data_IF_614563012138
#
_entry.id   IF_614563012138
#
_cell.length_a   1.000
_cell.length_b   1.000
_cell.length_c   1.000
_cell.angle_alpha   90.00
_cell.angle_beta   90.00
_cell.angle_gamma   90.00
#
_symmetry.space_group_name_H-M   'P 1'
#
loop_
_entity.id
_entity.type
_entity.pdbx_description
1 polymer ?
#
# COMPACT_ATOMS: atom_id res chain seq x y z
N UNK A 1 2.38 -9.94 -13.99
CA UNK A 1 3.45 -10.91 -13.07
C UNK A 1 2.38 -10.90 -11.08
N UNK A 2 1.64 -11.72 -11.22
CA UNK A 2 0.66 -11.69 -10.51
C UNK A 2 0.37 -13.28 -9.84
N UNK A 3 0.18 -14.07 -8.51
CA UNK A 3 0.23 -15.14 -8.08
C UNK A 3 -1.33 -15.27 -7.76
N UNK A 4 -2.21 -16.09 -8.83
CA UNK A 4 -3.45 -16.10 -8.51
C UNK A 4 -3.62 -17.61 -8.10
N UNK A 5 -4.33 -17.66 -6.40
CA UNK A 5 -4.95 -18.95 -6.43
C UNK A 5 -6.22 -19.38 -6.74
N UNK A 6 -6.96 -18.32 -7.57
CA UNK A 6 -8.27 -18.84 -8.36
C UNK A 6 -8.44 -17.93 -9.68
N UNK A 7 -9.69 -17.36 -9.92
CA UNK A 7 -9.78 -16.23 -10.69
C UNK A 7 -9.99 -14.78 -9.84
N UNK A 8 -10.36 -14.98 -8.82
CA UNK A 8 -11.16 -13.79 -7.81
C UNK A 8 -9.67 -13.53 -6.79
N UNK A 9 -9.22 -14.70 -6.29
CA UNK A 9 -8.33 -15.02 -4.93
C UNK A 9 -6.79 -14.47 -5.55
N UNK A 10 -6.15 -13.65 -4.73
CA UNK A 10 -4.69 -13.32 -5.18
C UNK A 10 -3.71 -13.45 -3.93
N UNK A 11 -2.46 -13.79 -4.03
CA UNK A 11 -1.49 -13.13 -2.99
C UNK A 11 -1.23 -11.87 -3.49
N UNK A 12 -1.49 -11.07 -2.45
CA UNK A 12 -1.63 -9.43 -2.70
C UNK A 12 -0.04 -9.05 -3.00
N UNK A 13 -0.23 -7.89 -4.00
CA UNK A 13 1.07 -7.40 -5.09
C UNK A 13 1.82 -6.10 -4.48
N UNK A 14 0.96 -5.60 -3.50
CA UNK A 14 1.18 -4.19 -2.87
C UNK A 14 0.79 -4.50 -1.76
N UNK A 15 0.81 -3.38 -0.40
CA UNK A 15 0.19 -2.87 0.54
C UNK A 15 -1.16 -2.37 0.56
N UNK A 16 -1.36 -1.20 -0.47
CA UNK A 16 -2.68 -0.51 -0.92
C UNK A 16 -3.90 -0.89 -0.75
N UNK A 17 -3.86 -2.07 -1.03
CA UNK A 17 -5.78 -2.74 -0.54
C UNK A 17 -5.53 -2.93 1.42
N UNK A 18 -4.82 -2.28 2.36
CA UNK A 18 -5.32 -2.03 3.32
C UNK A 18 -5.37 -1.34 3.53
N UNK A 19 -4.79 0.27 2.38
CA UNK A 19 -5.39 1.42 2.88
C UNK A 19 -7.10 1.60 2.34
N UNK A 20 -7.26 0.61 1.10
CA UNK A 20 -8.66 0.98 0.49
C UNK A 20 -9.52 0.31 1.96
N UNK A 21 -9.08 -0.62 2.16
CA UNK A 21 -10.11 -1.07 3.46
C UNK A 21 -9.89 -0.24 4.46
N UNK A 22 -9.35 0.74 5.19
CA UNK A 22 -9.02 1.17 6.11
C UNK A 22 -9.60 2.71 5.69
N UNK A 23 -9.74 3.12 4.32
CA UNK A 23 -10.09 3.99 3.87
C UNK A 23 -12.09 3.86 4.07
N UNK A 24 -12.22 2.78 3.76
CA UNK A 24 -14.05 2.23 3.43
C UNK A 24 -14.34 2.23 5.45
N UNK A 25 -13.38 2.09 6.21
CA UNK A 25 -14.18 2.03 7.69
C UNK A 25 -13.54 3.31 8.57
N UNK A 26 -13.32 4.57 7.59
CA UNK A 26 -12.57 5.96 8.34
C UNK A 26 -13.93 6.72 8.72
N UNK A 27 -14.26 6.97 9.47
CA UNK A 27 -14.75 7.93 9.51
C UNK A 27 -14.17 9.87 9.93
N UNK A 28 -14.28 10.54 8.72
CA UNK A 28 -13.68 11.52 9.02
C UNK A 28 -14.30 12.49 9.54
N UNK A 29 -15.63 12.44 9.98
CA UNK A 29 -15.45 13.55 11.47
C UNK A 29 -14.88 13.16 12.80
N UNK A 30 -14.17 12.42 12.07
CA UNK A 30 -12.89 12.60 13.60
C UNK A 30 -11.46 13.04 13.33
N UNK A 31 -11.65 13.34 12.29
CA UNK A 31 -10.44 13.67 11.55
C UNK A 31 -9.64 13.11 10.08
N UNK A 32 -9.05 13.88 9.71
CA UNK A 32 -7.85 13.09 8.65
C UNK A 32 -7.46 11.85 9.30
N UNK A 33 -7.60 11.26 7.59
CA UNK A 33 -7.08 9.69 7.87
C UNK A 33 -5.04 9.60 7.33
N UNK A 34 -4.42 9.15 8.62
CA UNK A 34 -2.77 9.06 8.17
C UNK A 34 -2.70 7.59 8.43
N UNK A 35 -1.89 6.93 7.62
CA UNK A 35 -1.38 5.65 8.18
C UNK A 35 -0.30 5.24 7.64
N UNK A 36 0.37 4.25 7.68
CA UNK A 36 1.21 3.77 7.38
C UNK A 36 1.18 2.01 6.97
N UNK A 37 1.64 1.06 5.71
CA UNK A 37 0.63 -0.13 5.87
C UNK A 37 2.37 -0.67 5.02
N UNK A 38 3.12 -1.06 6.48
CA UNK A 38 3.97 -2.66 5.91
C UNK A 38 3.93 -3.90 5.57
N UNK A 39 4.06 -4.28 4.77
CA UNK A 39 3.61 -5.75 5.01
C UNK A 39 4.84 -6.54 3.83
N UNK A 40 4.46 -8.24 3.82
CA UNK A 40 5.12 -8.54 2.95
C UNK A 40 4.15 -8.48 1.79
N UNK A 41 4.33 -8.75 0.52
CA UNK A 41 3.61 -9.02 -0.88
C UNK A 41 5.03 -9.94 -2.51
N UNK A 42 4.09 -9.90 -2.78
CA UNK A 42 4.20 -11.43 -3.82
C UNK A 42 4.47 -10.55 -5.15
N UNK A 43 5.34 -10.82 -5.55
CA UNK A 43 5.45 -10.59 -7.55
C UNK A 43 6.30 -11.49 -8.46
N UNK A 44 5.04 -11.89 -9.61
CA UNK A 44 5.82 -13.21 -10.27
C UNK A 44 6.81 -12.67 -11.07
N UNK A 45 8.13 -12.21 -9.97
CA UNK A 45 9.35 -12.07 -10.36
C UNK A 45 10.05 -13.29 -10.53
N UNK A 46 10.93 -13.42 -11.54
CA UNK A 46 12.12 -14.69 -11.38
C UNK A 46 13.35 -13.98 -10.16
N UNK A 47 13.22 -15.11 -9.78
CA UNK A 47 14.29 -14.56 -8.37
C UNK A 47 15.67 -14.20 -8.96
N UNK A 48 15.82 -13.49 -8.99
CA UNK A 48 17.70 -13.09 -9.50
C UNK A 48 18.44 -11.90 -8.46
N UNK A 49 19.63 -11.16 -8.63
CA UNK A 49 20.30 -10.93 -7.57
C UNK A 49 19.83 -9.68 -7.41
N UNK A 50 18.37 -8.73 -7.51
CA UNK A 50 18.02 -8.29 -7.84
C UNK A 50 16.43 -8.01 -7.30
N UNK A 51 16.00 -8.92 -7.70
CA UNK A 51 14.43 -8.92 -7.51
C UNK A 51 14.34 -10.68 -6.91
N UNK A 52 13.23 -10.80 -5.84
CA UNK A 52 12.49 -11.86 -5.06
C UNK A 52 11.24 -11.95 -5.44
N UNK A 53 10.69 -12.90 -5.77
CA UNK A 53 9.43 -12.88 -6.10
C UNK A 53 8.34 -12.85 -4.51
N UNK A 54 9.11 -12.34 -3.56
CA UNK A 54 8.54 -11.97 -1.76
C UNK A 54 9.75 -10.98 -1.23
N UNK A 55 9.00 -9.73 -0.81
CA UNK A 55 9.76 -8.72 -0.58
C UNK A 55 8.25 -7.91 0.60
N UNK A 56 9.18 -7.28 1.14
CA UNK A 56 9.02 -6.78 2.40
C UNK A 56 8.55 -5.26 1.38
N UNK A 57 7.22 -4.58 1.83
CA UNK A 57 6.68 -3.16 0.77
C UNK A 57 6.09 -2.24 2.78
N UNK A 58 6.36 -0.92 2.09
CA UNK A 58 5.69 -0.09 3.50
C UNK A 58 5.03 1.15 2.51
N UNK A 59 3.94 1.17 2.54
CA UNK A 59 3.26 2.34 1.79
C UNK A 59 2.99 3.61 2.83
N UNK A 60 2.59 4.59 2.75
CA UNK A 60 1.93 5.64 3.43
C UNK A 60 0.83 5.79 2.61
N UNK A 61 -0.37 6.13 3.63
CA UNK A 61 -1.42 7.47 2.86
C UNK A 61 -1.77 8.50 4.27
N UNK A 62 -1.95 9.50 3.40
CA UNK A 62 -2.64 10.83 4.11
C UNK A 62 -3.55 11.34 3.46
N UNK A 63 -5.28 11.56 4.14
CA UNK A 63 -6.76 11.84 3.13
C UNK A 63 -6.76 12.84 4.47
N UNK A 64 -6.84 14.33 4.01
CA UNK A 64 -7.45 15.34 4.43
C UNK A 64 -7.84 16.58 3.55
N UNK A 65 -8.39 17.64 4.21
CA UNK A 65 -8.32 18.57 3.82
C UNK A 65 -7.26 19.31 3.68
N UNK A 66 -6.92 20.42 2.52
CA UNK A 66 -6.04 21.27 2.27
C UNK A 66 -4.89 19.88 2.16
N UNK A 67 -4.21 19.04 1.59
CA UNK A 67 -3.03 17.99 1.56
C UNK A 67 -2.76 18.42 0.08
N UNK A 68 -1.63 18.98 0.00
CA UNK A 68 -1.14 19.29 -1.28
C UNK A 68 0.32 18.65 -1.67
N UNK A 69 0.64 18.35 -3.07
CA UNK A 69 1.97 17.81 -3.27
C UNK A 69 3.39 18.13 -2.47
N UNK A 70 2.54 19.58 -1.63
CA UNK A 70 4.24 19.76 -0.95
C UNK A 70 4.48 19.05 0.49
N UNK A 71 3.29 18.76 0.81
CA UNK A 71 2.88 17.84 2.06
C UNK A 71 3.69 16.58 1.86
N UNK A 72 3.45 16.22 0.73
CA UNK A 72 3.96 14.79 -0.06
C UNK A 72 5.58 14.60 0.13
N UNK A 73 6.13 16.01 -0.37
CA UNK A 73 7.86 16.02 -0.94
C UNK A 73 8.31 16.48 0.60
N UNK A 74 7.42 17.07 1.69
CA UNK A 74 8.20 17.25 2.53
C UNK A 74 8.21 16.18 3.94
N UNK A 75 7.53 14.94 3.40
CA UNK A 75 7.51 13.93 3.99
C UNK A 75 8.18 12.95 3.60
N UNK A 76 8.72 12.92 2.62
CA UNK A 76 9.95 12.26 1.80
C UNK A 76 11.18 12.73 1.82
N UNK A 77 11.26 13.85 2.06
CA UNK A 77 12.79 14.53 2.14
C UNK A 77 13.20 14.20 4.42
#
# INVERSE_FOLDING_TARGET
DTFYISEDILLRTHTSPVQARTLDKHDFSKGPLKMISPGRVFRRDTDDATHSHQFHQIEGLVVGKNISMGDLKGTLE
#
